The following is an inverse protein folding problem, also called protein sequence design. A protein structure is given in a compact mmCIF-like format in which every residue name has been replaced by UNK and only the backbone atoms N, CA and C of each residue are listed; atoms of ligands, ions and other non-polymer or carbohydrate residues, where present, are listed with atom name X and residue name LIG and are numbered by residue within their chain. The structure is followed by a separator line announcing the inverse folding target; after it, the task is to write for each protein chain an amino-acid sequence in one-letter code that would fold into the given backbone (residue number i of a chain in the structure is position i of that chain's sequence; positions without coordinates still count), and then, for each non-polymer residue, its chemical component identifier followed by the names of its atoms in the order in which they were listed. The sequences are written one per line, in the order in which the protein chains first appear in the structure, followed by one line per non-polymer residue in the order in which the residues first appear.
data_IF_563558193113
#
_entry.id   IF_563558193113
#
_cell.length_a   1.000
_cell.length_b   1.000
_cell.length_c   1.000
_cell.angle_alpha   90.00
_cell.angle_beta   90.00
_cell.angle_gamma   90.00
#
_symmetry.space_group_name_H-M   'P 1'
#
loop_
_entity.id
_entity.type
_entity.pdbx_description
1 polymer ?
#
# COMPACT_ATOMS: atom_id res chain seq x y z
N UNK A 1 -0.36 36.37 -27.78
CA UNK A 1 0.74 36.26 -28.07
C UNK A 1 0.34 34.95 -26.98
N UNK A 2 1.01 33.62 -28.02
CA UNK A 2 1.13 32.71 -26.73
C UNK A 2 2.24 32.83 -25.94
N UNK A 3 2.08 32.67 -24.29
CA UNK A 3 2.85 32.59 -23.19
C UNK A 3 4.03 31.80 -23.96
N UNK A 4 5.71 32.59 -23.34
CA UNK A 4 6.65 31.24 -23.76
C UNK A 4 6.31 30.03 -23.35
N UNK A 5 5.49 29.39 -21.88
CA UNK A 5 5.41 28.39 -21.40
C UNK A 5 4.45 27.79 -22.77
N UNK A 6 3.39 28.60 -23.43
CA UNK A 6 2.46 27.46 -24.21
C UNK A 6 3.67 27.18 -25.39
N UNK A 7 4.51 28.11 -25.83
CA UNK A 7 5.58 28.07 -27.08
C UNK A 7 6.05 26.63 -26.47
N UNK A 8 6.95 26.42 -24.96
CA UNK A 8 7.65 25.59 -24.41
C UNK A 8 7.00 24.26 -24.29
N UNK A 9 5.47 24.38 -23.92
CA UNK A 9 4.54 22.88 -23.96
C UNK A 9 4.29 22.79 -25.07
N UNK A 10 4.09 23.08 -25.87
CA UNK A 10 3.77 22.92 -27.26
C UNK A 10 4.58 22.33 -28.25
N UNK A 11 5.62 22.37 -28.13
CA UNK A 11 7.24 21.86 -28.84
C UNK A 11 7.44 20.50 -27.91
N UNK A 12 7.71 20.58 -26.50
CA UNK A 12 7.68 19.40 -25.78
C UNK A 12 6.96 18.14 -26.30
N UNK A 13 5.63 18.82 -26.39
CA UNK A 13 4.14 17.56 -27.01
C UNK A 13 4.72 17.02 -28.32
N UNK A 14 5.06 18.11 -28.86
CA UNK A 14 5.04 18.18 -30.31
C UNK A 14 6.76 17.03 -30.42
N UNK A 15 7.52 16.92 -29.75
CA UNK A 15 8.85 16.51 -30.14
C UNK A 15 9.30 15.87 -28.80
N UNK A 16 8.09 14.69 -28.48
CA UNK A 16 8.54 13.75 -27.20
C UNK A 16 9.95 12.60 -27.35
N UNK A 17 10.40 13.07 -28.19
CA UNK A 17 11.81 12.24 -28.62
C UNK A 17 12.71 13.37 -28.02
N UNK A 18 12.72 14.52 -27.83
CA UNK A 18 13.85 15.38 -27.59
C UNK A 18 13.59 15.38 -25.85
N UNK A 19 12.71 14.98 -24.94
CA UNK A 19 12.56 14.71 -23.75
C UNK A 19 13.54 13.26 -23.27
N UNK A 20 13.42 12.28 -24.41
CA UNK A 20 13.53 11.34 -24.45
C UNK A 20 15.42 11.14 -24.59
N UNK A 21 15.86 12.03 -25.22
CA UNK A 21 17.21 12.35 -25.39
C UNK A 21 18.03 12.87 -24.77
N UNK A 22 17.30 14.02 -23.96
CA UNK A 22 17.64 14.64 -22.78
C UNK A 22 17.76 13.94 -21.39
N UNK A 23 17.07 12.52 -21.49
CA UNK A 23 17.16 11.99 -20.04
C UNK A 23 18.07 11.07 -20.27
N UNK A 24 17.84 10.44 -21.67
CA UNK A 24 19.23 9.23 -22.15
C UNK A 24 20.56 9.84 -22.15
N UNK A 25 21.44 8.77 -22.17
CA UNK A 25 22.93 9.48 -22.34
C UNK A 25 23.78 8.29 -22.18
N UNK A 26 24.82 8.29 -21.93
CA UNK A 26 26.43 7.44 -21.58
C UNK A 26 25.73 6.41 -20.39
N UNK A 27 24.80 6.69 -19.71
CA UNK A 27 24.72 6.46 -18.66
C UNK A 27 23.25 5.48 -18.27
N UNK A 28 22.38 5.95 -19.55
CA UNK A 28 20.55 6.09 -19.54
C UNK A 28 20.54 5.43 -20.78
N UNK A 29 21.16 4.18 -21.26
CA UNK A 29 20.15 3.98 -22.89
C UNK A 29 18.67 3.71 -22.79
N UNK A 30 18.49 4.44 -24.12
CA UNK A 30 17.05 4.43 -24.70
C UNK A 30 15.91 3.09 -23.79
N UNK A 31 16.90 1.95 -24.04
CA UNK A 31 15.80 0.65 -23.49
C UNK A 31 15.41 0.73 -22.12
N UNK A 32 16.64 1.24 -21.16
CA UNK A 32 16.49 1.36 -19.67
C UNK A 32 15.05 2.65 -19.44
N UNK A 33 15.18 3.77 -20.51
CA UNK A 33 14.18 5.04 -20.44
C UNK A 33 12.78 4.34 -20.65
N UNK A 34 12.80 3.36 -21.79
CA UNK A 34 11.27 3.06 -22.45
C UNK A 34 11.05 2.06 -21.37
N UNK A 35 11.36 1.01 -20.44
CA UNK A 35 11.72 0.22 -19.34
C UNK A 35 10.84 1.19 -17.99
N UNK A 36 11.59 2.40 -17.64
CA UNK A 36 10.76 3.26 -16.88
C UNK A 36 9.71 4.05 -17.16
N UNK A 37 9.65 4.74 -18.36
CA UNK A 37 8.50 5.13 -19.02
C UNK A 37 7.23 4.03 -18.49
N UNK A 38 7.60 3.17 -18.99
CA UNK A 38 6.23 1.82 -19.33
C UNK A 38 5.72 1.62 -17.98
N UNK A 39 6.80 1.57 -16.92
CA UNK A 39 6.51 0.88 -15.65
C UNK A 39 6.12 2.21 -15.08
N UNK A 40 5.90 3.36 -15.29
CA UNK A 40 4.97 4.37 -14.51
C UNK A 40 4.05 4.80 -15.13
N UNK A 41 4.02 4.74 -16.65
CA UNK A 41 2.65 4.50 -17.35
C UNK A 41 1.20 3.29 -17.34
N UNK A 42 2.28 1.84 -16.47
CA UNK A 42 1.30 1.32 -16.04
C UNK A 42 0.73 1.69 -14.90
N UNK A 43 1.70 2.08 -13.87
CA UNK A 43 1.58 3.33 -12.78
C UNK A 43 -0.02 3.93 -12.75
N UNK A 44 0.33 4.74 -13.72
CA UNK A 44 -0.64 6.22 -14.00
C UNK A 44 -1.84 5.51 -14.56
N UNK A 45 -1.57 4.33 -15.61
CA UNK A 45 -3.20 3.56 -16.09
C UNK A 45 -3.49 3.10 -14.69
N UNK A 46 -3.51 2.99 -13.89
CA UNK A 46 -3.49 1.97 -13.04
C UNK A 46 -4.32 2.45 -11.67
N UNK A 47 -3.58 3.76 -11.52
CA UNK A 47 -4.04 4.94 -10.72
C UNK A 47 -5.38 5.38 -10.64
N UNK A 48 -5.74 5.60 -12.27
CA UNK A 48 -7.04 6.13 -12.80
C UNK A 48 -7.98 5.93 -12.59
N UNK A 49 -8.24 4.38 -12.73
CA UNK A 49 -9.49 3.90 -12.83
C UNK A 49 -10.60 2.74 -12.18
N UNK A 50 -9.27 2.05 -11.45
CA UNK A 50 -10.49 0.99 -10.96
C UNK A 50 -10.41 0.31 -9.26
N UNK A 51 -9.13 0.58 -8.51
CA UNK A 51 -9.15 0.36 -7.16
C UNK A 51 -9.17 1.19 -5.46
N UNK A 52 -10.03 2.56 -5.88
CA UNK A 52 -10.20 3.35 -4.90
C UNK A 52 -11.44 2.47 -3.59
N UNK A 53 -12.34 1.67 -4.11
CA UNK A 53 -13.58 1.44 -3.12
C UNK A 53 -12.95 0.24 -2.60
N UNK A 54 -11.73 0.25 -1.95
CA UNK A 54 -11.82 -1.21 -0.83
C UNK A 54 -12.69 -0.80 0.86
N UNK A 55 -13.11 -2.07 0.68
CA UNK A 55 -14.11 -2.34 2.27
C UNK A 55 -13.71 -1.23 3.40
N UNK A 56 -12.45 -0.48 3.21
CA UNK A 56 -12.27 0.14 4.33
C UNK A 56 -12.28 1.94 4.14
N UNK A 57 -12.47 2.15 2.56
CA UNK A 57 -12.28 3.32 1.86
C UNK A 57 -13.55 3.96 1.39
N UNK A 58 -14.72 2.48 2.20
CA UNK A 58 -16.25 2.97 1.43
C UNK A 58 -16.65 4.44 2.78
N UNK A 59 -17.87 4.83 1.56
CA UNK A 59 -18.08 6.05 2.94
C UNK A 59 -19.26 5.69 3.89
N UNK A 60 -19.93 4.34 3.73
CA UNK A 60 -20.18 3.70 4.66
C UNK A 60 -19.76 2.76 5.72
N UNK A 61 -19.14 2.84 6.84
CA UNK A 61 -18.07 1.96 8.13
C UNK A 61 -18.80 1.37 8.73
N UNK A 62 -20.48 1.48 8.89
CA UNK A 62 -21.42 0.84 9.91
C UNK A 62 -20.63 -0.38 10.24
N UNK A 63 -20.61 -1.36 9.15
CA UNK A 63 -20.48 -2.78 8.95
C UNK A 63 -19.21 -3.11 9.80
N UNK A 64 -18.21 -2.14 9.70
CA UNK A 64 -16.75 -2.45 9.98
C UNK A 64 -17.21 -1.97 11.44
N UNK A 65 -17.20 -0.79 11.73
CA UNK A 65 -18.01 -0.67 13.21
C UNK A 65 -18.76 -1.63 14.24
N UNK A 66 -19.26 -2.17 13.41
CA UNK A 66 -20.32 -3.22 13.91
C UNK A 66 -19.61 -4.59 13.97
N UNK A 67 -18.63 -4.80 12.92
CA UNK A 67 -17.77 -6.44 13.29
C UNK A 67 -16.95 -5.97 14.64
N UNK A 68 -16.14 -4.93 15.11
CA UNK A 68 -15.38 -4.65 15.31
C UNK A 68 -15.69 -4.41 17.20
N UNK A 69 -17.10 -3.86 17.36
CA UNK A 69 -17.84 -4.12 18.49
C UNK A 69 -18.00 -5.24 18.76
N UNK A 70 -18.86 -5.77 18.02
CA UNK A 70 -19.35 -7.68 18.23
C UNK A 70 -17.92 -8.54 18.53
N UNK A 71 -16.86 -7.95 18.08
CA UNK A 71 -15.33 -8.77 17.74
C UNK A 71 -14.40 -8.12 18.92
N UNK A 72 -15.47 -7.44 19.60
CA UNK A 72 -14.10 -6.89 21.15
C UNK A 72 -12.83 -8.35 21.66
N UNK A 73 -13.83 -9.50 21.80
CA UNK A 73 -12.64 -10.34 22.41
C UNK A 73 -11.80 -10.81 21.52
N UNK A 74 -11.89 -11.39 19.85
CA UNK A 74 -11.28 -11.52 19.29
C UNK A 74 -9.86 -10.75 18.59
N UNK A 75 -9.07 -10.61 19.27
CA UNK A 75 -7.93 -9.31 18.84
C UNK A 75 -7.44 -10.05 17.77
N UNK A 76 -7.66 -11.42 17.34
CA UNK A 76 -6.48 -11.51 15.84
C UNK A 76 -7.19 -10.99 14.78
N UNK A 77 -8.90 -10.70 15.02
CA UNK A 77 -9.65 -10.86 14.22
C UNK A 77 -9.59 -9.06 13.70
N UNK A 78 -9.33 -8.19 15.11
CA UNK A 78 -9.14 -6.60 15.24
C UNK A 78 -7.90 -6.69 14.38
N UNK A 79 -7.49 -7.47 15.12
CA UNK A 79 -5.36 -6.92 13.89
C UNK A 79 -5.80 -7.58 12.57
N UNK A 80 -6.07 -8.06 12.03
CA UNK A 80 -6.13 -8.41 10.73
C UNK A 80 -7.00 -7.44 10.34
N UNK A 81 -7.75 -6.77 10.67
CA UNK A 81 -8.82 -5.63 9.71
C UNK A 81 -7.99 -4.36 9.79
N UNK A 82 -7.52 -4.42 10.65
CA UNK A 82 -6.76 -2.86 11.10
C UNK A 82 -5.43 -3.10 10.13
N UNK A 83 -4.65 -4.09 10.16
CA UNK A 83 -3.82 -4.61 9.18
C UNK A 83 -4.14 -4.83 7.36
N UNK A 84 -5.42 -4.60 6.94
CA UNK A 84 -5.98 -4.94 6.11
C UNK A 84 -6.50 -3.26 5.89
N UNK A 85 -7.03 -2.01 6.69
CA UNK A 85 -7.07 -1.30 6.70
C UNK A 85 -5.97 -0.13 6.04
N UNK A 86 -4.93 -0.57 6.60
CA UNK A 86 -3.63 0.00 6.43
C UNK A 86 -2.89 -0.29 5.11
N UNK A 87 -2.96 -1.46 4.78
CA UNK A 87 -3.01 -1.86 3.36
C UNK A 87 -3.72 -1.05 2.15
N UNK A 88 -4.78 -0.63 2.57
CA UNK A 88 -5.95 -0.25 1.35
C UNK A 88 -5.04 0.78 1.43
N UNK A 89 -5.22 1.93 2.46
CA UNK A 89 -4.61 3.26 2.77
C UNK A 89 -3.33 3.46 2.00
N UNK A 90 -2.37 2.24 1.79
CA UNK A 90 -1.08 2.33 1.88
C UNK A 90 -0.84 2.02 0.12
N UNK A 91 -2.02 1.70 -0.69
CA UNK A 91 -2.26 1.23 -1.77
C UNK A 91 -1.31 -0.39 -2.05
N UNK A 92 -1.32 -1.40 -0.96
CA UNK A 92 -0.74 -2.55 -0.89
C UNK A 92 -1.21 -2.97 -0.94
N UNK A 93 -1.08 -3.91 -2.20
CA UNK A 93 -1.94 -5.71 -2.34
C UNK A 93 -1.60 -6.74 -1.96
N UNK A 94 -0.96 -6.27 -1.33
CA UNK A 94 -0.30 -7.67 -0.42
C UNK A 94 0.47 -7.19 1.08
N UNK A 95 -0.25 -7.92 2.11
CA UNK A 95 -0.04 -7.65 3.35
C UNK A 95 0.04 -8.69 4.39
N UNK A 96 1.10 -9.04 5.39
CA UNK A 96 1.14 -9.73 6.21
C UNK A 96 0.74 -9.19 7.85
N UNK A 97 -0.02 -9.54 8.55
CA UNK A 97 -0.40 -9.59 10.05
C UNK A 97 -0.06 -10.77 10.73
N UNK A 98 0.96 -10.84 11.77
CA UNK A 98 1.79 -11.38 12.80
C UNK A 98 1.59 -11.05 13.70
N UNK A 99 1.01 -12.18 14.62
CA UNK A 99 0.73 -12.11 16.28
C UNK A 99 2.12 -12.53 16.51
N UNK A 100 2.62 -12.29 18.08
CA UNK A 100 3.58 -12.89 19.10
C UNK A 100 3.27 -13.25 20.24
N UNK A 101 3.10 -14.00 20.41
CA UNK A 101 3.28 -14.17 22.05
C UNK A 101 3.84 -15.03 22.22
N UNK A 102 4.76 -14.28 23.32
CA UNK A 102 6.36 -14.59 24.41
C UNK A 102 7.33 -15.85 23.45
N UNK A 103 6.82 -16.90 22.74
CA UNK A 103 7.50 -17.82 22.43
C UNK A 103 7.28 -18.38 20.77
N UNK A 104 5.91 -17.75 20.30
CA UNK A 104 5.75 -18.07 19.00
C UNK A 104 4.99 -16.84 18.14
N UNK A 105 5.48 -17.06 16.92
CA UNK A 105 4.74 -16.00 15.58
C UNK A 105 3.65 -17.06 15.53
N UNK A 106 2.53 -16.19 14.79
CA UNK A 106 1.10 -16.76 14.25
C UNK A 106 1.20 -15.89 13.04
N UNK A 107 0.85 -16.17 12.14
CA UNK A 107 -0.14 -15.43 10.88
C UNK A 107 -1.16 -15.85 11.05
N UNK A 108 -1.89 -14.26 11.18
CA UNK A 108 -3.38 -14.10 10.74
C UNK A 108 -3.76 -14.68 9.20
N UNK A 109 -4.63 -15.39 9.04
CA UNK A 109 -4.73 -15.92 7.70
C UNK A 109 -6.62 -15.53 7.94
N UNK A 110 -7.41 -14.69 7.02
CA UNK A 110 -8.25 -14.38 6.66
C UNK A 110 -8.83 -15.73 6.48
N UNK A 111 -10.35 -16.34 6.84
CA UNK A 111 -11.28 -17.05 5.93
C UNK A 111 -12.55 -15.70 5.83
N UNK A 112 -13.38 -16.48 4.80
CA UNK A 112 -14.88 -15.69 4.63
C UNK A 112 -15.53 -14.53 5.61
N UNK A 113 -15.38 -15.69 6.78
CA UNK A 113 -16.10 -14.35 8.23
C UNK A 113 -15.37 -14.59 9.57
N UNK A 114 -14.22 -15.03 9.69
CA UNK A 114 -13.64 -15.32 10.69
C UNK A 114 -11.79 -15.37 10.06
N UNK A 115 -10.89 -15.12 11.69
CA UNK A 115 -9.35 -16.09 11.23
C UNK A 115 -8.99 -16.96 11.50
N UNK A 116 -8.01 -17.67 11.14
CA UNK A 116 -7.13 -18.63 11.39
C UNK A 116 -5.95 -18.18 11.85
N UNK A 117 -5.13 -18.69 12.95
CA UNK A 117 -3.94 -19.06 13.42
C UNK A 117 -3.19 -19.87 12.84
N UNK A 118 -2.26 -19.97 11.68
CA UNK A 118 -1.04 -20.26 11.55
C UNK A 118 0.26 -19.89 11.80
N UNK A 119 0.61 -21.12 12.77
CA UNK A 119 2.24 -20.94 13.42
C UNK A 119 3.22 -20.73 12.45
N UNK A 120 3.96 -19.96 12.79
CA UNK A 120 5.06 -19.59 11.68
C UNK A 120 6.49 -20.15 12.22
N UNK A 121 6.95 -21.27 11.37
CA UNK A 121 7.91 -21.96 11.63
C UNK A 121 9.22 -21.57 10.99
N UNK A 122 9.27 -20.54 10.26
CA UNK A 122 10.68 -20.27 10.08
C UNK A 122 10.76 -18.27 9.97
N UNK A 123 11.94 -17.81 10.85
CA UNK A 123 12.16 -16.61 10.60
C UNK A 123 11.87 -15.75 10.02
N UNK A 124 10.79 -14.76 9.65
CA UNK A 124 10.67 -13.89 8.98
C UNK A 124 11.60 -12.38 8.88
N UNK A 125 11.92 -11.53 7.98
CA UNK A 125 12.50 -10.80 7.53
C UNK A 125 12.27 -9.79 8.69
N UNK A 126 13.31 -8.94 9.12
CA UNK A 126 13.48 -8.08 10.09
C UNK A 126 12.30 -6.76 9.85
N UNK A 127 11.84 -6.37 10.26
CA UNK A 127 10.62 -5.25 10.26
C UNK A 127 11.44 -3.96 9.88
N UNK A 128 11.65 -3.32 8.81
CA UNK A 128 12.08 -2.23 8.61
C UNK A 128 11.43 -0.93 9.50
N UNK A 129 10.51 -0.95 9.87
CA UNK A 129 10.20 0.11 11.24
C UNK A 129 9.53 -0.91 12.15
N UNK A 130 9.71 -0.25 13.41
CA UNK A 130 9.20 -0.67 14.43
C UNK A 130 8.28 0.81 15.09
N UNK A 131 7.10 0.15 15.79
CA UNK A 131 6.73 1.48 16.50
C UNK A 131 5.53 0.63 17.44
N UNK A 132 6.02 1.65 19.00
CA UNK A 132 5.97 1.15 20.40
C UNK A 132 4.48 1.52 20.30
N UNK A 133 3.15 1.07 20.30
CA UNK A 133 1.82 1.18 20.36
C UNK A 133 1.37 1.56 21.79
N UNK A 134 0.62 3.18 21.97
CA UNK A 134 0.16 3.68 23.38
C UNK A 134 -0.98 4.00 23.53
N UNK A 135 -1.71 3.78 24.09
CA UNK A 135 -3.23 4.14 24.57
C UNK A 135 -3.18 5.40 24.47
N UNK A 136 -4.17 6.43 24.78
CA UNK A 136 -4.86 7.76 24.80
C UNK A 136 -4.12 8.11 26.06
N UNK A 137 -3.50 7.61 27.28
CA UNK A 137 -2.82 7.65 28.16
C UNK A 137 -1.41 7.62 28.83
N UNK A 138 -0.58 7.07 27.10
CA UNK A 138 0.07 6.68 27.43
C UNK A 138 1.04 5.25 27.71
N UNK A 139 0.30 4.57 28.20
CA UNK A 139 0.26 3.75 28.48
C UNK A 139 0.62 2.01 27.01
N UNK A 140 1.84 1.67 27.50
CA UNK A 140 2.13 1.05 26.16
C UNK A 140 1.54 -0.23 26.23
N UNK A 141 0.74 -0.30 24.63
CA UNK A 141 -0.08 -1.66 24.48
C UNK A 141 0.76 -2.62 24.05
N UNK A 142 1.06 -3.56 24.78
CA UNK A 142 2.06 -5.22 24.72
C UNK A 142 2.56 -5.47 25.75
#
# INVERSE_FOLDING_TARGET
MDSREECIITYLNTHPKFLENYATGPNVSNKVFDRWCSRRNMRVKKEALRDMNGPWMADDLSDFHNLLISSGNNVPLILYELGHACAQLTLNKLFDVIMYNNDNAYFIKRTETNVRLKQVTKVKRLPIYTKKVEDYSGVLLG
#
